data_IF_614264770191
#
_entry.id   IF_614264770191
#
_cell.length_a   1.000
_cell.length_b   1.000
_cell.length_c   1.000
_cell.angle_alpha   90.00
_cell.angle_beta   90.00
_cell.angle_gamma   90.00
#
_symmetry.space_group_name_H-M   'P 1'
#
loop_
_entity.id
_entity.type
_entity.pdbx_description
1 polymer ?
#
# COMPACT_ATOMS: atom_id res chain seq x y z
N UNK A 1 30.86 -45.06 4.85
CA UNK A 1 30.80 -43.44 4.41
C UNK A 1 31.10 -42.89 3.36
N UNK A 2 31.09 -43.37 1.68
CA UNK A 2 31.23 -43.68 0.98
C UNK A 2 29.71 -43.15 0.07
N UNK A 3 28.91 -43.89 0.69
CA UNK A 3 27.12 -44.07 0.56
C UNK A 3 27.15 -43.19 0.57
N UNK A 4 27.12 -42.07 1.67
CA UNK A 4 26.61 -40.31 2.56
C UNK A 4 26.76 -39.81 1.71
N UNK A 5 28.49 -39.87 0.90
CA UNK A 5 28.81 -38.83 0.01
C UNK A 5 28.06 -38.32 -1.01
N UNK A 6 27.81 -39.74 -1.71
CA UNK A 6 27.25 -39.88 -2.94
C UNK A 6 25.84 -39.36 -2.25
N UNK A 7 25.06 -39.65 -1.55
CA UNK A 7 23.75 -38.70 -1.06
C UNK A 7 23.83 -37.23 -1.33
N UNK A 8 24.94 -37.25 0.03
CA UNK A 8 24.99 -35.21 -0.30
C UNK A 8 25.22 -34.95 -1.48
N UNK A 9 25.87 -35.65 -2.28
CA UNK A 9 26.53 -34.78 -3.62
C UNK A 9 25.17 -35.20 -4.36
N UNK A 10 24.88 -35.84 -4.86
CA UNK A 10 22.85 -36.16 -5.18
C UNK A 10 21.81 -35.15 -4.42
N UNK A 11 22.00 -34.93 -3.80
CA UNK A 11 20.99 -33.87 -2.99
C UNK A 11 21.73 -32.44 -3.34
N UNK A 12 22.86 -32.30 -2.86
CA UNK A 12 23.01 -30.95 -3.38
C UNK A 12 22.70 -30.40 -5.14
N UNK A 13 23.28 -31.51 -5.93
CA UNK A 13 22.97 -31.23 -7.35
C UNK A 13 21.73 -30.86 -7.79
N UNK A 14 20.13 -31.95 -7.23
CA UNK A 14 19.54 -31.74 -7.49
C UNK A 14 18.68 -30.32 -6.77
N UNK A 15 19.28 -29.71 -5.93
CA UNK A 15 18.66 -28.32 -4.83
C UNK A 15 19.18 -26.96 -5.84
N UNK A 16 20.46 -27.31 -6.34
CA UNK A 16 21.51 -26.48 -7.14
C UNK A 16 20.67 -26.29 -8.91
N UNK A 17 20.36 -27.49 -9.17
CA UNK A 17 19.39 -27.67 -10.58
C UNK A 17 18.04 -27.10 -10.44
N UNK A 18 17.39 -27.40 -9.44
CA UNK A 18 16.02 -26.47 -8.87
C UNK A 18 16.48 -25.20 -8.81
N UNK A 19 17.01 -24.60 -8.31
CA UNK A 19 17.65 -22.90 -8.38
C UNK A 19 17.97 -21.91 -9.28
N UNK A 20 18.53 -23.25 -10.24
CA UNK A 20 18.91 -22.80 -11.16
C UNK A 20 17.55 -22.50 -12.25
N UNK A 21 17.10 -23.67 -12.38
CA UNK A 21 15.48 -23.27 -13.20
C UNK A 21 14.57 -22.22 -12.71
N UNK A 22 14.89 -21.91 -11.16
CA UNK A 22 13.84 -20.89 -10.87
C UNK A 22 14.08 -19.89 -10.95
N UNK A 23 15.88 -19.63 -11.16
CA UNK A 23 16.08 -18.36 -11.76
C UNK A 23 16.06 -18.23 -13.00
N UNK A 24 15.82 -19.09 -14.02
CA UNK A 24 16.29 -19.12 -15.21
C UNK A 24 14.92 -18.59 -15.60
N UNK A 25 13.79 -18.97 -14.64
CA UNK A 25 12.42 -19.27 -15.20
C UNK A 25 12.13 -17.78 -14.58
N UNK A 26 12.53 -16.98 -13.32
CA UNK A 26 12.47 -16.08 -12.84
C UNK A 26 12.70 -14.94 -13.86
N UNK A 27 13.86 -14.76 -14.76
CA UNK A 27 14.48 -13.92 -15.70
C UNK A 27 13.74 -13.92 -16.85
N UNK A 28 13.34 -15.15 -17.40
CA UNK A 28 12.46 -14.84 -18.12
C UNK A 28 10.48 -14.64 -18.24
N UNK A 29 10.14 -14.91 -17.09
CA UNK A 29 9.13 -14.65 -16.42
C UNK A 29 8.29 -13.47 -15.78
N UNK A 30 9.75 -12.75 -15.75
CA UNK A 30 9.50 -11.57 -14.61
C UNK A 30 9.37 -10.12 -15.97
N UNK A 31 9.39 -9.08 -16.16
CA UNK A 31 8.97 -8.25 -17.20
C UNK A 31 9.90 -7.25 -16.35
N UNK A 32 10.91 -7.38 -16.89
CA UNK A 32 12.43 -6.13 -16.39
C UNK A 32 12.31 -5.18 -17.20
N UNK A 33 11.43 -4.78 -17.79
CA UNK A 33 11.68 -3.26 -18.80
C UNK A 33 10.62 -1.75 -18.11
N UNK A 34 11.00 -0.81 -18.86
CA UNK A 34 10.33 0.32 -18.50
C UNK A 34 9.12 -0.05 -19.51
N UNK A 35 8.26 0.51 -18.47
CA UNK A 35 6.85 0.32 -18.92
C UNK A 35 5.97 1.42 -18.93
N UNK A 36 4.78 2.16 -19.62
CA UNK A 36 4.50 3.53 -19.53
C UNK A 36 2.72 3.83 -19.27
N UNK A 37 2.39 4.23 -18.25
CA UNK A 37 1.35 4.19 -17.85
C UNK A 37 0.25 6.02 -17.95
N UNK A 38 -0.34 5.54 -19.21
CA UNK A 38 -1.07 6.68 -19.67
C UNK A 38 -2.14 6.83 -19.11
N UNK A 39 -2.28 8.52 -18.75
CA UNK A 39 -3.45 8.89 -17.94
C UNK A 39 -4.79 9.83 -19.16
N UNK A 40 -5.81 9.08 -19.13
CA UNK A 40 -6.70 9.78 -19.81
C UNK A 40 -6.51 10.54 -20.97
N UNK A 41 -5.96 9.33 -21.68
CA UNK A 41 -5.31 9.57 -22.87
C UNK A 41 -4.34 10.88 -23.48
N UNK A 42 -4.12 11.47 -22.09
CA UNK A 42 -2.70 12.54 -22.21
C UNK A 42 -1.75 12.09 -22.26
N UNK A 43 -0.69 12.65 -22.88
CA UNK A 43 0.66 11.91 -22.92
C UNK A 43 1.44 12.82 -22.39
N UNK A 44 1.00 13.78 -21.44
CA UNK A 44 2.30 15.00 -20.82
C UNK A 44 1.44 14.21 -19.44
N UNK A 45 1.11 13.48 -19.08
CA UNK A 45 0.41 12.75 -18.00
C UNK A 45 0.99 11.75 -17.89
N UNK A 46 1.52 10.63 -19.15
CA UNK A 46 2.51 9.27 -18.77
C UNK A 46 3.86 9.37 -17.98
N UNK A 47 3.15 8.60 -17.07
CA UNK A 47 4.43 7.96 -16.59
C UNK A 47 5.42 7.07 -17.02
N UNK A 48 6.27 7.12 -16.89
CA UNK A 48 7.31 5.64 -16.95
C UNK A 48 7.94 5.09 -15.50
N UNK A 49 8.20 3.68 -15.74
CA UNK A 49 8.05 3.14 -14.43
C UNK A 49 9.06 1.82 -14.89
N UNK A 50 9.68 1.36 -13.78
CA UNK A 50 9.84 -0.32 -13.78
C UNK A 50 8.73 -1.10 -13.69
N UNK A 51 8.86 -1.99 -13.95
CA UNK A 51 7.80 -2.84 -14.13
C UNK A 51 7.45 -3.79 -13.04
N UNK A 52 6.66 -4.33 -12.23
CA UNK A 52 6.97 -5.32 -11.13
C UNK A 52 5.65 -4.45 -10.41
N UNK A 53 5.71 -3.35 -9.71
CA UNK A 53 4.93 -2.76 -8.49
C UNK A 53 3.54 -2.95 -9.02
N UNK A 54 2.32 -2.38 -7.73
CA UNK A 54 1.20 -2.25 -8.05
C UNK A 54 0.92 -0.50 -8.73
N UNK A 55 -0.14 -0.87 -9.61
CA UNK A 55 -0.35 0.63 -10.22
C UNK A 55 -1.04 1.77 -9.31
N UNK A 56 -1.59 1.35 -7.89
CA UNK A 56 -1.84 2.18 -6.77
C UNK A 56 -0.33 2.91 -6.00
N UNK A 57 0.64 1.87 -6.11
CA UNK A 57 1.78 2.27 -5.09
C UNK A 57 2.57 3.09 -6.44
N UNK A 58 2.82 3.04 -7.86
CA UNK A 58 3.80 3.38 -8.78
C UNK A 58 2.92 4.63 -9.06
N UNK A 59 1.42 4.55 -8.92
CA UNK A 59 0.95 6.63 -9.05
C UNK A 59 1.06 7.34 -7.93
N UNK A 60 0.84 6.77 -6.40
CA UNK A 60 1.42 7.21 -5.42
C UNK A 60 2.64 7.67 -5.27
N UNK A 61 3.83 7.21 -6.08
CA UNK A 61 4.99 7.59 -6.15
C UNK A 61 5.38 8.74 -7.16
N UNK A 62 4.58 8.55 -7.78
CA UNK A 62 4.40 10.00 -9.01
C UNK A 62 3.15 10.94 -8.67
N UNK A 63 2.99 11.07 -7.42
CA UNK A 63 2.17 12.63 -6.40
C UNK A 63 0.46 12.00 -7.46
N UNK A 64 0.02 11.12 -7.93
CA UNK A 64 -1.27 10.51 -8.03
C UNK A 64 -2.06 9.79 -7.12
N UNK A 65 -2.51 10.12 -5.92
CA UNK A 65 -3.07 9.91 -4.83
C UNK A 65 -4.57 9.14 -4.88
N UNK A 66 -4.85 7.78 -5.56
CA UNK A 66 -5.61 6.80 -5.67
C UNK A 66 -6.57 6.63 -4.42
N UNK A 67 -7.55 7.09 -3.78
CA UNK A 67 -8.03 6.85 -2.77
C UNK A 67 -7.90 5.20 -2.31
N UNK A 68 -7.53 5.33 -1.32
CA UNK A 68 -7.24 3.77 -0.42
C UNK A 68 -7.55 3.81 1.11
N UNK A 69 -8.93 3.14 1.57
CA UNK A 69 -8.99 3.34 2.84
C UNK A 69 -8.17 2.18 3.88
N UNK A 70 -8.01 0.85 2.93
CA UNK A 70 -6.71 0.24 3.03
C UNK A 70 -5.49 -0.07 3.05
N UNK A 71 -5.12 0.86 2.58
CA UNK A 71 -3.85 1.67 2.09
C UNK A 71 -3.38 -0.09 1.06
N UNK A 72 -4.37 -0.69 0.41
CA UNK A 72 -3.86 -0.79 -0.69
C UNK A 72 -3.95 -2.75 -0.70
N UNK A 73 -4.41 -2.75 0.17
CA UNK A 73 -4.34 -4.47 1.06
C UNK A 73 -5.58 -5.21 0.54
N UNK A 74 -6.26 -4.60 -0.49
CA UNK A 74 -7.25 -5.09 -1.32
C UNK A 74 -8.65 -5.18 -1.04
N UNK A 75 -8.66 -4.63 0.77
CA UNK A 75 -10.06 -5.48 1.25
C UNK A 75 -10.94 -4.01 1.17
N UNK A 76 -11.22 -3.08 0.54
CA UNK A 76 -11.99 -2.28 1.14
C UNK A 76 -13.08 -1.76 -0.45
N UNK A 77 -12.07 -1.98 -1.24
CA UNK A 77 -12.68 -1.48 -2.94
C UNK A 77 -13.19 -0.16 -3.29
N UNK A 78 -12.42 0.44 -2.94
CA UNK A 78 -12.20 1.78 -2.89
C UNK A 78 -11.28 2.07 -3.82
N UNK A 79 -10.45 1.79 -4.50
CA UNK A 79 -9.01 2.22 -5.07
C UNK A 79 -9.68 2.04 -6.84
N UNK A 80 -10.63 2.19 -7.14
CA UNK A 80 -11.48 1.96 -8.08
C UNK A 80 -10.56 3.34 -9.44
N UNK A 81 -10.19 2.76 -10.61
CA UNK A 81 -9.54 3.17 -11.60
C UNK A 81 -10.59 2.35 -13.10
N UNK A 82 -10.51 2.82 -13.93
CA UNK A 82 -10.53 2.25 -15.56
C UNK A 82 -9.56 1.92 -16.09
N UNK A 83 -9.40 0.48 -16.49
CA UNK A 83 -7.93 0.23 -17.15
C UNK A 83 -8.40 -0.05 -18.47
N UNK A 84 -8.30 0.94 -19.51
CA UNK A 84 -8.67 0.80 -20.97
C UNK A 84 -8.09 -0.36 -21.27
N UNK A 85 -6.29 -0.39 -21.09
CA UNK A 85 -5.46 -1.11 -21.72
C UNK A 85 -4.30 -2.10 -20.69
N UNK A 86 -3.63 -2.75 -20.98
CA UNK A 86 -2.38 -3.44 -19.93
C UNK A 86 -2.49 -3.94 -18.69
N UNK A 87 -4.24 -3.96 -18.13
CA UNK A 87 -4.24 -4.53 -17.08
C UNK A 87 -4.70 -5.98 -16.33
N UNK A 88 -4.44 -6.57 -17.60
CA UNK A 88 -4.63 -7.94 -17.45
C UNK A 88 -6.03 -8.40 -16.93
N UNK A 89 -6.56 -9.77 -16.78
CA UNK A 89 -7.77 -10.28 -16.13
C UNK A 89 -8.10 -9.67 -15.27
N UNK A 90 -9.28 -9.82 -14.87
CA UNK A 90 -9.99 -9.35 -13.48
C UNK A 90 -9.52 -10.36 -12.45
N UNK A 91 -9.06 -10.14 -11.40
CA UNK A 91 -8.55 -11.17 -10.31
C UNK A 91 -9.72 -11.73 -9.54
N UNK A 92 -9.61 -12.86 -8.67
CA UNK A 92 -10.76 -13.18 -7.64
C UNK A 92 -10.65 -12.50 -6.71
N UNK A 93 -9.96 -11.88 -6.10
CA UNK A 93 -9.94 -10.86 -4.96
C UNK A 93 -10.88 -9.15 -5.51
N UNK A 94 -10.42 -9.19 -6.46
CA UNK A 94 -11.77 -7.83 -7.30
C UNK A 94 -12.96 -7.99 -6.91
N UNK A 95 -13.27 -9.58 -7.65
CA UNK A 95 -14.68 -10.08 -7.80
C UNK A 95 -15.71 -9.86 -6.98
N UNK A 96 -15.35 -9.42 -5.29
CA UNK A 96 -16.09 -9.00 -4.37
C UNK A 96 -16.81 -7.50 -4.19
N UNK A 97 -15.74 -6.46 -5.06
CA UNK A 97 -15.58 -4.94 -5.28
C UNK A 97 -16.40 -5.00 -6.61
N UNK A 98 -15.84 -5.70 -7.76
CA UNK A 98 -16.36 -5.41 -9.14
C UNK A 98 -17.23 -5.97 -9.61
N UNK A 99 -18.63 -5.43 -9.96
CA UNK A 99 -19.23 -6.19 -10.27
C UNK A 99 -19.08 -6.85 -12.02
N UNK A 100 -19.64 -7.33 -12.50
CA UNK A 100 -19.44 -7.80 -13.72
C UNK A 100 -19.70 -7.11 -15.17
N UNK A 101 -20.72 -5.99 -14.49
CA UNK A 101 -20.99 -4.88 -15.60
C UNK A 101 -19.81 -4.04 -15.47
N UNK A 102 -19.36 -3.71 -14.55
CA UNK A 102 -18.13 -2.74 -14.11
C UNK A 102 -16.55 -3.31 -14.91
N UNK A 103 -16.75 -4.44 -14.46
CA UNK A 103 -15.59 -5.10 -15.03
C UNK A 103 -15.43 -5.16 -16.75
N UNK A 104 -16.62 -5.12 -17.31
CA UNK A 104 -16.80 -5.25 -18.58
C UNK A 104 -16.32 -3.44 -19.01
N UNK A 105 -16.57 -2.55 -18.22
CA UNK A 105 -16.17 -1.25 -18.27
C UNK A 105 -14.89 -1.13 -17.88
N UNK A 106 -14.31 -1.91 -17.84
CA UNK A 106 -12.55 -1.84 -17.50
C UNK A 106 -12.26 -0.92 -16.20
N UNK A 107 -13.81 -1.32 -14.93
CA UNK A 107 -13.26 -1.11 -14.10
C UNK A 107 -12.07 -2.19 -12.85
N UNK A 108 -11.45 -1.80 -12.57
CA UNK A 108 -10.10 -2.38 -11.92
C UNK A 108 -9.90 -1.74 -10.22
N UNK A 109 -9.31 -2.75 -9.38
CA UNK A 109 -8.71 -1.82 -8.12
C UNK A 109 -7.33 -1.88 -8.51
N UNK A 110 -6.72 -0.64 -8.78
CA UNK A 110 -5.41 -0.28 -8.73
C UNK A 110 -4.28 -0.82 -7.52
N UNK A 111 -4.94 -1.20 -6.67
CA UNK A 111 -4.04 -2.17 -5.66
C UNK A 111 -3.58 -3.53 -6.06
N UNK A 112 -4.72 -3.76 -6.58
CA UNK A 112 -4.48 -5.47 -7.31
C UNK A 112 -4.05 -5.19 -8.90
N UNK A 113 -3.96 -4.22 -9.72
CA UNK A 113 -3.44 -4.20 -11.09
C UNK A 113 -2.10 -4.37 -10.78
N UNK A 114 -0.95 -5.04 -11.39
CA UNK A 114 0.50 -5.13 -11.48
C UNK A 114 0.89 -4.41 -12.71
N UNK A 115 1.60 -3.58 -12.90
CA UNK A 115 2.06 -2.79 -13.66
C UNK A 115 3.27 -3.95 -14.62
N UNK A 116 2.79 -5.22 -15.51
CA UNK A 116 3.85 -5.51 -16.17
C UNK A 116 4.15 -5.19 -17.60
N UNK A 117 3.23 -4.20 -18.17
CA UNK A 117 3.08 -3.89 -19.54
C UNK A 117 2.57 -2.19 -19.57
N UNK A 118 2.99 -1.59 -20.60
CA UNK A 118 2.04 -0.48 -20.78
C UNK A 118 0.88 -0.47 -20.63
N UNK A 119 0.31 0.63 -19.74
CA UNK A 119 -0.99 0.60 -18.80
C UNK A 119 -1.48 1.78 -19.34
N UNK A 120 -3.05 1.70 -20.20
CA UNK A 120 -3.74 2.87 -20.40
C UNK A 120 -5.18 2.68 -19.43
N UNK A 121 -5.25 3.95 -18.21
CA UNK A 121 -6.15 4.45 -17.36
C UNK A 121 -7.05 5.28 -17.33
N UNK A 122 -8.39 5.42 -17.02
CA UNK A 122 -8.67 6.79 -16.81
C UNK A 122 -9.12 6.97 -15.60
N UNK A 123 -8.73 8.28 -14.40
CA UNK A 123 -9.02 8.97 -13.38
C UNK A 123 -9.93 9.71 -13.27
N UNK A 124 -10.54 9.98 -12.66
CA UNK A 124 -11.37 11.61 -12.09
C UNK A 124 -10.43 12.79 -11.96
N UNK A 125 -11.15 13.60 -12.71
CA UNK A 125 -10.55 14.66 -12.65
C UNK A 125 -9.81 15.02 -11.06
N UNK A 126 -10.74 15.19 -9.93
CA UNK A 126 -10.99 15.62 -8.71
C UNK A 126 -9.44 14.76 -8.34
N UNK A 127 -8.33 13.46 -8.85
CA UNK A 127 -7.33 12.90 -8.34
C UNK A 127 -6.17 13.57 -8.54
N UNK A 128 -6.26 14.90 -9.35
CA UNK A 128 -5.30 15.61 -9.58
C UNK A 128 -5.24 16.89 -8.46
N UNK A 129 -5.99 17.07 -7.95
CA UNK A 129 -6.46 18.13 -6.95
C UNK A 129 -6.15 17.68 -5.81
N UNK A 130 -5.62 16.04 -5.09
CA UNK A 130 -5.35 15.79 -3.90
C UNK A 130 -4.01 16.27 -3.44
N UNK A 131 -3.80 16.90 -2.23
CA UNK A 131 -2.78 17.21 -1.91
C UNK A 131 -2.34 16.42 -0.52
N UNK A 132 -1.12 16.65 -0.68
CA UNK A 132 -0.12 15.73 0.87
C UNK A 132 0.41 16.57 1.41
N UNK A 133 0.20 16.45 2.66
CA UNK A 133 1.05 17.78 3.44
C UNK A 133 1.89 16.76 4.18
N UNK A 134 2.89 17.36 4.75
CA UNK A 134 4.01 17.10 5.77
C UNK A 134 3.57 17.97 7.12
N UNK A 135 2.78 17.05 7.84
CA UNK A 135 2.01 17.52 9.09
C UNK A 135 3.10 17.37 10.79
N UNK A 136 2.96 18.70 10.99
CA UNK A 136 3.95 18.71 12.54
C UNK A 136 2.75 17.77 13.76
N UNK A 137 3.81 16.85 15.02
CA UNK A 137 2.55 16.23 15.60
C UNK A 137 2.29 17.38 16.50
N UNK A 138 1.32 18.23 17.15
CA UNK A 138 1.69 18.94 18.28
C UNK A 138 1.07 18.62 19.44
N UNK A 139 0.33 17.53 19.46
CA UNK A 139 0.01 16.66 20.77
C UNK A 139 0.10 15.26 20.45
N UNK A 140 -0.26 14.50 21.44
CA UNK A 140 -0.07 12.85 21.33
C UNK A 140 -0.63 11.99 22.25
N UNK A 141 -2.07 12.57 22.93
CA UNK A 141 -2.59 12.46 24.76
C UNK A 141 -3.39 11.26 24.83
N UNK A 142 -3.45 10.45 25.79
CA UNK A 142 -4.34 9.89 26.14
C UNK A 142 -5.72 10.44 26.45
N UNK A 143 -6.99 10.13 25.97
CA UNK A 143 -8.12 10.45 25.73
C UNK A 143 -8.98 9.29 26.22
N UNK A 144 -8.54 7.68 26.37
CA UNK A 144 -9.03 6.28 27.07
C UNK A 144 -7.64 5.47 27.33
N UNK A 145 -7.86 4.43 27.98
CA UNK A 145 -7.00 3.48 28.23
C UNK A 145 -6.31 3.02 27.01
N UNK A 146 -6.65 2.78 26.00
CA UNK A 146 -5.72 2.52 24.56
C UNK A 146 -6.04 3.44 23.50
N UNK A 147 -6.54 4.74 23.87
CA UNK A 147 -6.86 5.29 22.58
C UNK A 147 -5.82 6.65 22.97
N UNK A 148 -5.20 7.31 22.20
CA UNK A 148 -5.13 8.72 22.12
C UNK A 148 -5.29 9.53 20.79
N UNK A 149 -5.55 10.80 21.28
CA UNK A 149 -5.56 11.76 20.85
C UNK A 149 -4.40 12.64 19.85
N UNK A 150 -4.23 12.37 18.60
CA UNK A 150 -3.26 12.77 17.70
C UNK A 150 -3.52 14.30 16.84
N UNK A 151 -3.07 15.30 17.38
CA UNK A 151 -3.23 16.92 17.10
C UNK A 151 -2.23 16.88 16.21
N UNK A 152 -2.15 17.29 14.92
CA UNK A 152 -1.57 17.22 13.81
C UNK A 152 -1.68 18.95 13.27
N UNK A 153 -0.39 19.78 13.16
CA UNK A 153 -0.61 21.32 12.92
C UNK A 153 -0.26 21.21 11.28
N UNK A 154 -0.54 22.00 10.41
CA UNK A 154 -0.78 21.85 8.76
C UNK A 154 0.19 22.97 8.51
N UNK A 155 1.17 22.84 7.92
CA UNK A 155 2.13 24.01 7.17
C UNK A 155 1.47 25.14 7.24
N UNK A 156 1.99 26.27 7.37
CA UNK A 156 1.13 27.66 7.66
C UNK A 156 0.50 28.25 5.96
N UNK A 157 -0.30 28.39 6.36
CA UNK A 157 -1.58 29.10 5.26
C UNK A 157 -1.79 27.59 4.75
N UNK A 158 -1.75 26.38 4.81
CA UNK A 158 -2.83 25.49 4.39
C UNK A 158 -3.79 25.06 5.08
N UNK A 159 -4.73 25.22 4.27
CA UNK A 159 -6.28 24.60 4.89
C UNK A 159 -6.63 22.58 4.38
N UNK A 160 -7.27 22.27 5.23
CA UNK A 160 -7.72 20.95 4.47
C UNK A 160 -9.17 21.15 4.03
N UNK A 161 -9.70 21.08 2.91
CA UNK A 161 -10.65 21.30 2.73
C UNK A 161 -11.62 20.13 3.59
N UNK A 162 -12.59 20.59 3.97
CA UNK A 162 -13.77 20.05 4.70
C UNK A 162 -14.85 19.82 3.81
N UNK A 163 -15.15 18.39 3.61
CA UNK A 163 -16.56 18.00 2.74
C UNK A 163 -16.87 16.62 4.38
N UNK A 164 -18.19 17.03 4.85
CA UNK A 164 -18.80 15.70 4.94
C UNK A 164 -18.97 14.15 4.47
N UNK A 165 -18.38 13.31 5.19
CA UNK A 165 -18.50 11.94 4.35
C UNK A 165 -16.60 11.86 4.30
N UNK A 166 -16.29 12.57 3.69
CA UNK A 166 -14.94 13.08 3.21
C UNK A 166 -13.80 12.17 4.34
N UNK A 167 -12.84 11.52 3.56
CA UNK A 167 -11.65 11.11 4.74
C UNK A 167 -10.14 11.71 4.09
N UNK A 168 -9.22 11.23 5.51
CA UNK A 168 -7.50 11.69 5.32
C UNK A 168 -7.38 10.72 5.22
N UNK A 169 -5.48 10.29 4.36
CA UNK A 169 -5.28 9.42 4.84
C UNK A 169 -3.77 9.75 5.85
N UNK A 170 -3.30 9.03 6.60
CA UNK A 170 -2.50 9.37 7.31
C UNK A 170 -1.30 8.05 6.76
N UNK A 171 -0.25 8.93 6.96
CA UNK A 171 0.59 7.31 6.52
C UNK A 171 1.89 7.73 7.42
N UNK A 172 2.15 6.24 7.96
CA UNK A 172 2.97 5.66 8.57
C UNK A 172 4.55 5.82 8.09
N UNK A 173 5.47 6.38 8.32
CA UNK A 173 7.02 5.82 8.05
C UNK A 173 7.27 4.36 8.97
N UNK A 174 8.34 3.49 8.36
CA UNK A 174 8.70 2.37 8.80
C UNK A 174 9.18 2.89 10.32
N UNK A 175 9.00 1.92 10.99
CA UNK A 175 9.41 2.27 12.29
C UNK A 175 9.63 0.79 13.21
N UNK A 176 10.79 1.07 14.07
CA UNK A 176 10.73 0.06 15.01
C UNK A 176 10.48 0.65 16.54
N UNK A 177 9.36 0.71 16.93
CA UNK A 177 9.06 1.20 18.04
C UNK A 177 8.47 0.28 19.64
N UNK A 178 9.30 0.10 20.75
CA UNK A 178 9.04 -0.75 21.78
C UNK A 178 7.89 -0.02 22.81
N UNK A 179 6.55 -0.67 22.87
CA UNK A 179 5.75 -0.19 23.85
C UNK A 179 6.22 0.39 25.03
N UNK A 180 7.19 -0.05 25.58
CA UNK A 180 7.51 0.50 26.74
C UNK A 180 8.33 1.69 26.56
N UNK A 181 8.41 2.22 25.07
CA UNK A 181 8.85 3.48 25.64
C UNK A 181 7.59 4.69 25.48
N UNK A 182 6.14 4.27 25.04
CA UNK A 182 5.24 5.13 25.19
C UNK A 182 4.76 5.82 26.75
N UNK A 183 4.84 6.64 26.46
CA UNK A 183 4.00 7.68 27.25
C UNK A 183 2.66 7.54 27.75
N UNK A 184 2.17 6.54 28.73
CA UNK A 184 0.57 6.53 29.38
C UNK A 184 0.64 7.25 29.84
N UNK A 185 -0.44 7.85 30.21
CA UNK A 185 -0.97 8.39 31.52
C UNK A 185 -1.70 7.93 33.00
N UNK A 186 -1.49 8.40 33.81
CA UNK A 186 -1.12 8.17 35.19
C UNK A 186 -2.61 6.92 35.48
N UNK A 187 -3.65 7.65 35.38
CA UNK A 187 -4.94 6.89 35.02
C UNK A 187 -5.31 6.12 34.50
N UNK A 188 -4.42 5.38 33.58
CA UNK A 188 -4.82 4.40 32.33
C UNK A 188 -3.57 3.86 32.37
N UNK A 189 -2.62 3.89 33.21
CA UNK A 189 -1.10 2.36 33.44
C UNK A 189 -1.48 1.60 33.86
N UNK A 190 -2.56 1.34 35.19
CA UNK A 190 -2.88 -0.14 35.99
C UNK A 190 -3.58 -0.93 34.85
N UNK A 191 -4.32 -0.51 34.20
CA UNK A 191 -5.19 -1.33 32.65
C UNK A 191 -3.76 -2.12 31.70
N UNK A 192 -2.84 -1.05 31.39
CA UNK A 192 -1.40 -1.24 30.42
C UNK A 192 -0.76 -2.29 31.31
N UNK A 193 -0.56 -2.25 32.76
CA UNK A 193 -0.02 -3.48 33.62
C UNK A 193 -0.62 -4.58 33.37
N UNK A 194 -2.30 -4.51 33.88
CA UNK A 194 -3.22 -5.76 33.73
C UNK A 194 -2.92 -6.83 32.37
N UNK A 195 -3.30 -5.88 31.36
CA UNK A 195 -3.06 -6.34 30.20
C UNK A 195 -1.90 -6.52 29.56
N UNK A 196 -0.71 -6.48 29.99
CA UNK A 196 0.82 -6.88 29.82
C UNK A 196 1.14 -6.23 28.65
N UNK A 197 0.20 -4.82 28.42
CA UNK A 197 1.14 -4.23 26.86
C UNK A 197 2.28 -3.57 26.66
N UNK A 198 3.02 -3.83 27.95
CA UNK A 198 4.85 -3.41 27.92
C UNK A 198 5.49 -4.33 27.00
N UNK A 199 5.00 -5.81 26.48
CA UNK A 199 5.41 -6.72 25.95
C UNK A 199 5.56 -6.66 24.16
N UNK A 200 4.77 -5.71 23.86
CA UNK A 200 4.94 -5.20 22.50
C UNK A 200 5.62 -4.42 22.07
N UNK A 201 5.76 -4.84 20.54
CA UNK A 201 6.71 -3.81 19.53
C UNK A 201 5.95 -4.10 18.70
N UNK A 202 5.87 -2.67 18.10
CA UNK A 202 5.62 -2.06 16.81
C UNK A 202 6.47 -2.10 16.07
N UNK A 203 6.90 -3.20 14.80
CA UNK A 203 7.58 -3.57 13.81
C UNK A 203 7.28 -2.64 12.18
N UNK A 204 7.44 -1.87 12.05
CA UNK A 204 7.02 -1.40 10.69
C UNK A 204 8.17 -1.49 9.24
N UNK A 205 8.60 -2.50 8.51
CA UNK A 205 9.15 -2.24 7.69
C UNK A 205 9.04 -1.45 6.19
N UNK A 206 7.73 -1.13 5.70
CA UNK A 206 7.36 -0.37 5.07
C UNK A 206 6.01 0.77 4.97
N UNK A 207 5.96 1.85 4.20
CA UNK A 207 4.94 2.92 5.09
C UNK A 207 4.13 2.72 4.58
N UNK A 208 3.00 2.43 6.02
CA UNK A 208 1.84 2.19 6.25
C UNK A 208 1.08 3.58 5.92
N UNK A 209 0.00 3.73 5.32
CA UNK A 209 -1.52 4.01 5.21
C UNK A 209 -2.94 3.58 5.66
N UNK A 210 -3.32 4.82 6.38
CA UNK A 210 -4.91 4.52 7.09
C UNK A 210 -5.27 5.54 7.11
N UNK A 211 -6.49 4.98 6.57
CA UNK A 211 -7.87 5.88 6.38
C UNK A 211 -8.51 6.98 7.56
N UNK A 212 -8.87 7.82 8.00
CA UNK A 212 -10.04 8.21 9.21
C UNK A 212 -10.81 9.09 8.12
N UNK A 213 -11.92 8.65 8.67
CA UNK A 213 -13.15 9.57 8.52
C UNK A 213 -12.95 11.35 9.14
N UNK A 214 -13.40 11.95 8.10
CA UNK A 214 -14.01 13.16 9.15
C UNK A 214 -15.02 13.23 9.19
N UNK A 215 -15.56 14.06 10.44
CA UNK A 215 -16.25 14.08 11.19
C UNK A 215 -16.67 15.83 11.54
N UNK A 216 -17.61 16.34 11.18
CA UNK A 216 -17.80 17.52 11.36
C UNK A 216 -17.04 18.72 11.05
#
# INVERSE_FOLDING_TARGET
MLTVLWGVIAFTVVILTLVLVLIATRSQLVSSGEVTITINDDPDKAIRTAAGSSLLGTLAENKLFIPSACGGQGTCGVCRVIVKDGGGSLLPTETGYISRKEARNGYRLSCQVKVKEDIKIEVPAEIFDVKKWNCRVRSNDNVATFIKELVLELPEGDEVPFRAGGYIQIECPPHLVDYKDFEVDKEYREDWDKFDQWRYTSQVDETVVRAYSMAN
#
